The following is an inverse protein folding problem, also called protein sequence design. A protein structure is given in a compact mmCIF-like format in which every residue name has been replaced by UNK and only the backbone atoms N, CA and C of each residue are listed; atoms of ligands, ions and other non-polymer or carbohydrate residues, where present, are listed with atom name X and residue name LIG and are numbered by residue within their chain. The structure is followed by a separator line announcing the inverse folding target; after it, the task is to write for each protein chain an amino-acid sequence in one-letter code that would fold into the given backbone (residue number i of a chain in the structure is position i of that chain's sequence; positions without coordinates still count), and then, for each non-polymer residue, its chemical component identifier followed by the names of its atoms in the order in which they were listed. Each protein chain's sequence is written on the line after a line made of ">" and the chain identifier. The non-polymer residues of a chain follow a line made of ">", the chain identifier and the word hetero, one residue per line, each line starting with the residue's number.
data_IF_746931655573
#
_entry.id   IF_746931655573
#
_cell.length_a   1.000
_cell.length_b   1.000
_cell.length_c   1.000
_cell.angle_alpha   90.00
_cell.angle_beta   90.00
_cell.angle_gamma   90.00
#
_symmetry.space_group_name_H-M   'P 1'
#
loop_
_entity.id
_entity.type
_entity.pdbx_description
1 polymer ?
#
# COMPACT_ATOMS: atom_id res chain seq x y z
N UNK A 1 17.22 -10.48 0.66
CA UNK A 1 16.85 -10.69 -0.77
C UNK A 1 15.66 -9.75 -0.98
N UNK A 2 15.82 -8.74 -1.67
CA UNK A 2 14.29 -7.97 -2.04
C UNK A 2 13.64 -8.25 -3.17
N UNK A 3 12.76 -7.58 -3.43
CA UNK A 3 11.48 -7.52 -4.44
C UNK A 3 12.44 -6.92 -5.73
N UNK A 4 12.34 -7.95 -6.99
CA UNK A 4 13.24 -7.00 -8.08
C UNK A 4 12.34 -6.44 -9.23
N UNK A 5 10.36 -7.14 -8.80
CA UNK A 5 9.70 -6.75 -10.05
C UNK A 5 8.52 -6.65 -8.99
N UNK A 6 7.21 -6.13 -9.65
CA UNK A 6 6.02 -5.87 -9.55
C UNK A 6 5.66 -7.62 -9.72
N UNK A 7 5.92 -8.44 -11.11
CA UNK A 7 5.41 -9.63 -11.50
C UNK A 7 5.91 -10.73 -10.26
N UNK A 8 6.89 -10.47 -9.08
CA UNK A 8 6.89 -11.57 -8.57
C UNK A 8 5.83 -11.23 -6.88
N UNK A 9 5.06 -9.68 -6.78
CA UNK A 9 3.92 -9.48 -6.10
C UNK A 9 2.67 -9.95 -6.11
N UNK A 10 2.45 -10.71 -5.47
CA UNK A 10 0.92 -11.06 -5.56
C UNK A 10 -0.02 -9.86 -4.81
N UNK A 11 -0.10 -8.57 -5.37
CA UNK A 11 -0.90 -7.79 -5.34
C UNK A 11 -1.87 -8.01 -4.32
N UNK A 12 -3.14 -8.38 -4.76
CA UNK A 12 -4.08 -8.73 -4.61
C UNK A 12 -4.07 -9.53 -2.79
N UNK A 13 -3.34 -10.25 -2.77
CA UNK A 13 -2.91 -11.09 -1.64
C UNK A 13 -2.72 -10.39 -0.38
N UNK A 14 -1.71 -9.40 -1.11
CA UNK A 14 -1.05 -8.55 0.13
C UNK A 14 -2.09 -7.51 0.26
N UNK A 15 -2.63 -6.66 -0.32
CA UNK A 15 -3.78 -5.63 0.41
C UNK A 15 -4.69 -6.61 0.56
N UNK A 16 -5.38 -7.77 0.39
CA UNK A 16 -6.33 -8.56 1.37
C UNK A 16 -5.71 -8.75 2.83
N UNK A 17 -4.76 -9.35 3.05
CA UNK A 17 -4.01 -9.28 4.47
C UNK A 17 -3.51 -8.05 5.29
N UNK A 18 -3.21 -6.84 4.47
CA UNK A 18 -3.40 -5.96 5.04
C UNK A 18 -4.63 -5.43 5.66
N UNK A 19 -5.86 -5.34 4.95
CA UNK A 19 -7.39 -5.47 5.16
C UNK A 19 -7.90 -5.98 6.39
N UNK A 20 -7.30 -7.44 6.29
CA UNK A 20 -7.22 -8.26 7.85
C UNK A 20 -6.77 -7.68 8.96
N UNK A 21 -5.53 -7.71 8.50
CA UNK A 21 -4.65 -7.45 9.56
C UNK A 21 -5.25 -6.34 10.11
N UNK A 22 -4.87 -5.06 9.64
CA UNK A 22 -5.50 -3.49 10.67
C UNK A 22 -6.76 -3.31 10.40
N UNK A 23 -7.73 -4.46 9.71
CA UNK A 23 -9.06 -3.54 10.03
C UNK A 23 -9.35 -2.59 9.26
N UNK A 24 -8.78 -2.48 8.13
CA UNK A 24 -9.17 -1.56 7.18
C UNK A 24 -9.85 -2.13 5.79
N UNK A 25 -10.31 -1.05 5.09
CA UNK A 25 -11.18 -1.56 4.12
C UNK A 25 -10.74 -0.91 2.56
N UNK A 26 -9.32 -1.61 2.42
CA UNK A 26 -8.86 -0.89 0.73
C UNK A 26 -9.92 -1.14 -0.67
N UNK A 27 -9.74 -0.30 -1.29
CA UNK A 27 -10.56 -0.34 -2.60
C UNK A 27 -9.83 -1.61 -3.09
N UNK A 28 -10.94 -1.83 -4.05
CA UNK A 28 -10.89 -3.08 -4.69
C UNK A 28 -10.22 -3.02 -6.10
N UNK A 29 -10.26 -1.81 -6.59
CA UNK A 29 -9.78 -1.22 -7.95
C UNK A 29 -8.42 -0.16 -7.58
N UNK A 30 -7.75 -0.95 -8.78
CA UNK A 30 -6.35 -0.14 -8.43
C UNK A 30 -6.40 0.33 -10.08
N UNK A 31 -5.77 1.49 -9.96
CA UNK A 31 -5.45 2.33 -11.52
C UNK A 31 -4.09 2.65 -11.82
N UNK A 32 -3.26 2.76 -10.71
CA UNK A 32 -1.70 2.47 -10.80
C UNK A 32 -0.78 1.87 -9.86
N UNK A 33 0.12 0.90 -10.41
CA UNK A 33 1.51 0.41 -9.16
C UNK A 33 2.44 0.90 -9.48
N UNK A 34 3.17 1.32 -8.83
CA UNK A 34 4.66 1.74 -8.91
C UNK A 34 5.70 1.07 -7.68
N UNK A 35 6.36 0.58 -8.37
CA UNK A 35 7.40 -0.29 -7.84
C UNK A 35 8.97 0.38 -7.60
N UNK A 36 9.58 0.56 -6.43
CA UNK A 36 10.89 1.20 -6.69
C UNK A 36 11.90 0.13 -5.75
N UNK A 37 12.14 -0.99 -6.72
CA UNK A 37 12.89 -1.69 -5.87
C UNK A 37 14.36 -1.62 -5.14
N UNK A 38 15.00 -0.42 -5.83
CA UNK A 38 16.32 0.12 -4.96
C UNK A 38 15.52 1.07 -3.80
N UNK A 39 15.06 1.72 -3.45
CA UNK A 39 13.96 2.13 -2.32
C UNK A 39 13.26 0.96 -1.30
N UNK A 40 13.13 0.28 -1.80
CA UNK A 40 12.27 -0.65 -0.96
C UNK A 40 10.69 -0.30 -1.05
N UNK A 41 10.31 0.66 -1.95
CA UNK A 41 8.78 1.18 -1.82
C UNK A 41 7.90 0.85 -3.22
N UNK A 42 6.92 0.12 -2.37
CA UNK A 42 5.45 0.14 -2.96
C UNK A 42 4.82 1.01 -2.82
N UNK A 43 3.90 1.56 -4.08
CA UNK A 43 2.85 2.79 -4.55
C UNK A 43 1.71 2.27 -5.05
N UNK A 44 0.57 2.62 -4.81
CA UNK A 44 -0.94 1.16 -5.29
C UNK A 44 -1.43 2.97 -5.26
N UNK A 45 -2.23 3.27 -6.21
CA UNK A 45 -3.09 4.02 -6.64
C UNK A 45 -4.54 3.17 -6.82
N UNK A 46 -5.73 4.12 -5.81
CA UNK A 46 -6.76 3.02 -6.06
C UNK A 46 -7.87 4.32 -6.97
N UNK A 47 -7.77 5.19 -6.80
CA UNK A 47 -8.33 6.38 -7.54
C UNK A 47 -7.41 7.79 -7.72
N UNK A 48 -7.60 8.56 -8.57
CA UNK A 48 -6.81 10.07 -8.67
C UNK A 48 -7.92 11.25 -7.68
N UNK A 49 -6.81 12.08 -6.54
CA UNK A 49 -7.68 12.37 -6.27
C UNK A 49 -8.43 14.09 -6.94
N UNK A 50 -9.35 14.29 -6.33
CA UNK A 50 -10.23 15.27 -6.74
C UNK A 50 -10.07 16.37 -5.97
N UNK A 51 -9.22 16.40 -4.85
CA UNK A 51 -8.82 17.58 -3.56
C UNK A 51 -7.39 17.42 -3.12
N UNK A 52 -6.97 17.84 -1.93
CA UNK A 52 -5.80 17.44 -0.96
C UNK A 52 -6.29 16.19 -0.52
N UNK A 53 -5.24 15.58 -0.51
CA UNK A 53 -4.86 14.34 0.33
C UNK A 53 -4.17 14.43 1.77
N UNK A 54 -5.01 14.06 2.16
CA UNK A 54 -3.82 13.50 3.49
C UNK A 54 -3.48 12.09 3.86
N UNK A 55 -2.09 11.93 4.36
CA UNK A 55 -1.75 10.85 4.71
C UNK A 55 -1.81 10.34 6.07
N UNK A 56 -1.96 9.38 6.35
CA UNK A 56 -2.54 8.66 7.57
C UNK A 56 -1.71 7.08 7.70
N UNK A 57 -0.23 7.04 9.01
CA UNK A 57 0.38 5.96 8.92
C UNK A 57 -0.51 4.65 9.38
N UNK A 58 0.00 3.71 8.96
CA UNK A 58 -0.62 2.41 9.35
C UNK A 58 0.35 1.90 10.61
N UNK A 59 -0.13 1.31 11.71
CA UNK A 59 0.98 1.02 12.69
C UNK A 59 1.20 -0.49 12.55
N UNK A 60 2.57 -0.38 11.31
CA UNK A 60 3.29 -1.31 10.68
C UNK A 60 4.72 -1.54 11.28
N UNK A 61 5.29 -2.37 10.91
CA UNK A 61 6.60 -2.11 10.85
C UNK A 61 7.04 -1.62 9.52
N UNK A 62 6.85 -1.76 8.55
CA UNK A 62 7.16 -0.77 7.78
C UNK A 62 6.08 0.55 7.42
N UNK A 63 6.92 1.78 6.97
CA UNK A 63 6.27 2.80 6.79
C UNK A 63 5.36 2.82 5.78
N UNK A 64 4.10 1.89 6.24
CA UNK A 64 2.81 2.50 5.26
C UNK A 64 1.73 3.76 5.86
N UNK A 65 1.58 4.17 4.57
CA UNK A 65 0.41 5.58 4.76
C UNK A 65 -0.24 5.00 3.45
N UNK A 66 -1.61 5.91 4.32
CA UNK A 66 -2.85 5.78 2.99
C UNK A 66 -2.73 6.89 3.22
N UNK A 67 -3.20 7.44 1.76
CA UNK A 67 -4.07 8.59 1.62
C UNK A 67 -5.17 8.63 1.38
N UNK A 68 -6.24 9.87 1.86
CA UNK A 68 -7.31 10.18 1.97
C UNK A 68 -7.76 11.21 1.47
N UNK A 69 -8.25 11.04 0.46
CA UNK A 69 -9.40 12.35 0.30
C UNK A 69 -10.23 13.21 1.17
N UNK A 70 -9.73 14.59 1.54
CA UNK A 70 -10.28 14.99 2.65
C UNK A 70 -11.72 15.15 2.63
N UNK A 71 -12.62 15.77 1.54
CA UNK A 71 -13.58 15.99 1.21
C UNK A 71 -14.37 14.79 1.28
N UNK A 72 -14.41 13.63 0.76
CA UNK A 72 -14.71 12.43 0.36
C UNK A 72 -14.33 10.91 1.21
N UNK A 73 -13.64 11.56 2.21
CA UNK A 73 -13.15 10.38 3.22
C UNK A 73 -12.75 8.87 2.34
N UNK A 74 -12.74 9.21 1.07
CA UNK A 74 -12.01 8.00 0.36
C UNK A 74 -10.95 7.58 0.18
N UNK A 75 -10.34 6.19 0.37
CA UNK A 75 -9.03 5.87 0.42
C UNK A 75 -8.57 6.37 -1.08
N UNK A 76 -7.44 7.06 -1.91
CA UNK A 76 -6.72 7.34 -2.77
C UNK A 76 -6.02 6.62 -3.05
N UNK A 77 -4.93 6.42 -2.44
CA UNK A 77 -3.72 5.26 -2.67
C UNK A 77 -2.87 4.59 -1.39
N UNK A 78 -2.19 4.46 -1.07
CA UNK A 78 -1.41 3.24 -0.48
C UNK A 78 0.51 3.45 -0.62
N UNK A 79 0.99 4.03 0.06
CA UNK A 79 2.92 3.68 -0.50
C UNK A 79 2.90 3.18 0.98
N UNK A 80 4.18 2.42 0.78
CA UNK A 80 4.49 1.42 1.69
C UNK A 80 6.25 1.50 1.56
N UNK A 81 6.90 2.17 2.56
CA UNK A 81 8.35 2.25 2.50
C UNK A 81 9.06 1.13 3.66
N UNK A 82 9.80 0.34 3.00
CA UNK A 82 9.90 -0.72 3.57
C UNK A 82 9.32 -1.87 3.31
N UNK A 83 8.50 -2.24 1.97
CA UNK A 83 8.22 -3.41 1.26
C UNK A 83 8.30 -5.26 2.05
N UNK A 84 9.74 -4.47 2.62
CA UNK A 84 10.45 -6.07 2.48
C UNK A 84 9.85 -6.23 3.85
N UNK A 85 9.78 -5.15 4.93
CA UNK A 85 10.16 -5.69 6.23
C UNK A 85 8.15 -6.11 6.46
N UNK A 86 6.92 -4.96 5.69
CA UNK A 86 5.53 -5.03 5.70
C UNK A 86 5.31 -7.04 5.33
N UNK A 87 6.13 -7.38 4.03
CA UNK A 87 5.82 -8.62 3.97
C UNK A 87 6.08 -10.03 4.87
N UNK A 88 7.33 -9.51 5.79
CA UNK A 88 7.48 -10.46 6.22
C UNK A 88 6.46 -10.67 7.80
N UNK A 89 6.00 -9.23 7.82
CA UNK A 89 5.13 -8.68 8.68
C UNK A 89 3.96 -9.87 8.75
N UNK A 90 3.76 -9.48 7.34
CA UNK A 90 2.54 -10.44 6.89
C UNK A 90 2.54 -11.79 6.71
N UNK A 91 3.86 -12.63 7.33
CA UNK A 91 3.89 -14.20 6.96
C UNK A 91 4.03 -14.34 5.27
N UNK A 92 4.54 -13.59 4.46
CA UNK A 92 4.32 -13.77 2.58
C UNK A 92 6.26 -14.07 2.62
N UNK A 93 7.13 -13.52 3.37
CA UNK A 93 8.45 -14.19 3.13
C UNK A 93 8.70 -14.40 4.36
#
# INVERSE_FOLDING_TARGET
>A
MGIASLLELDLKKILDLIERKYSIKLPKKVIEVYLDDTHDLLFVRFKEPQGIETGEPLPTRAIATIFIEEKTGEITALEIVGLSHLLEELGIR
#
